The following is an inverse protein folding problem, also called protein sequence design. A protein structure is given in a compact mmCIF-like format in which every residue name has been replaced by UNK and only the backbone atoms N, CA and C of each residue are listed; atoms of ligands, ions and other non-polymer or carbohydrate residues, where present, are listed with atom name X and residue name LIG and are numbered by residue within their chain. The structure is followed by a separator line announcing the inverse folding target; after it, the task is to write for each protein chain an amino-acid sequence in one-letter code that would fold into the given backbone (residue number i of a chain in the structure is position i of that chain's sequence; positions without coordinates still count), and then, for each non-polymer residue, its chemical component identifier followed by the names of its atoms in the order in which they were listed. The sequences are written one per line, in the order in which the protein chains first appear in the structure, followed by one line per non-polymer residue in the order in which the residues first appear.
data_IF_069019728529
#
_entry.id   IF_069019728529
#
_cell.length_a   1.000
_cell.length_b   1.000
_cell.length_c   1.000
_cell.angle_alpha   90.00
_cell.angle_beta   90.00
_cell.angle_gamma   90.00
#
_symmetry.space_group_name_H-M   'P 1'
#
loop_
_entity.id
_entity.type
_entity.pdbx_description
1 polymer ?
#
# COMPACT_ATOMS: atom_id res chain seq x y z
N UNK A 1 -27.70 3.31 -27.19
CA UNK A 1 -27.46 1.92 -26.79
C UNK A 1 -27.49 1.61 -25.19
N UNK A 2 -28.75 0.18 -24.86
CA UNK A 2 -28.21 0.56 -23.76
C UNK A 2 -27.40 -0.05 -22.53
N UNK A 3 -27.46 0.61 -21.43
CA UNK A 3 -26.04 0.21 -20.67
C UNK A 3 -26.16 -1.86 -20.08
N UNK A 4 -25.21 -2.18 -21.50
CA UNK A 4 -25.35 -3.70 -20.54
C UNK A 4 -25.05 -4.33 -19.32
N UNK A 5 -25.97 -4.35 -18.63
CA UNK A 5 -25.96 -4.63 -16.76
C UNK A 5 -24.84 -6.07 -16.92
N UNK A 6 -23.63 -5.38 -16.38
CA UNK A 6 -22.61 -6.18 -16.27
C UNK A 6 -23.02 -7.44 -14.74
N UNK A 7 -22.95 -7.90 -15.20
CA UNK A 7 -23.84 -9.59 -14.16
C UNK A 7 -22.66 -9.83 -13.22
N UNK A 8 -22.55 -8.83 -12.05
CA UNK A 8 -21.58 -9.10 -11.10
C UNK A 8 -21.61 -10.54 -10.37
N UNK A 9 -20.63 -11.18 -10.69
CA UNK A 9 -20.79 -12.86 -10.11
C UNK A 9 -20.89 -12.77 -8.67
N UNK A 10 -21.17 -13.93 -8.03
CA UNK A 10 -21.97 -13.93 -6.38
C UNK A 10 -20.01 -14.17 -6.08
N UNK A 11 -19.27 -14.74 -6.75
CA UNK A 11 -17.52 -15.16 -6.74
C UNK A 11 -17.34 -13.81 -6.91
N UNK A 12 -17.32 -12.81 -7.35
CA UNK A 12 -16.54 -11.30 -7.18
C UNK A 12 -16.48 -10.73 -5.82
N UNK A 13 -18.46 -10.89 -5.46
CA UNK A 13 -18.06 -10.14 -4.12
C UNK A 13 -17.78 -11.03 -2.93
N UNK A 14 -17.23 -12.25 -2.65
CA UNK A 14 -16.93 -13.35 -2.02
C UNK A 14 -15.73 -13.16 -2.35
N UNK A 15 -14.80 -12.98 -3.07
CA UNK A 15 -13.26 -12.45 -3.55
C UNK A 15 -13.17 -11.38 -2.77
N UNK A 16 -13.83 -9.92 -2.86
CA UNK A 16 -13.75 -9.04 -2.07
C UNK A 16 -13.77 -8.73 -1.06
N UNK A 17 -14.58 -9.59 -0.16
CA UNK A 17 -14.55 -9.30 1.62
C UNK A 17 -13.14 -10.78 1.96
N UNK A 18 -12.95 -11.30 1.12
CA UNK A 18 -12.11 -12.99 1.70
C UNK A 18 -10.75 -11.95 2.26
N UNK A 19 -9.94 -11.16 1.67
CA UNK A 19 -8.64 -10.81 2.05
C UNK A 19 -9.14 -9.98 3.37
N UNK A 20 -9.63 -8.99 3.72
CA UNK A 20 -9.89 -7.69 5.37
C UNK A 20 -10.46 -9.25 6.46
N UNK A 21 -11.81 -9.95 5.78
CA UNK A 21 -11.49 -10.92 6.82
C UNK A 21 -10.41 -11.76 7.47
N UNK A 22 -9.80 -12.22 6.39
CA UNK A 22 -8.46 -12.97 6.63
C UNK A 22 -7.64 -12.37 7.78
N UNK A 23 -7.07 -10.86 7.24
CA UNK A 23 -6.54 -9.87 8.15
C UNK A 23 -6.98 -9.87 9.45
N UNK A 24 -8.10 -9.63 9.35
CA UNK A 24 -9.15 -9.21 10.71
C UNK A 24 -8.86 -10.70 11.37
N UNK A 25 -9.05 -11.57 11.45
CA UNK A 25 -8.80 -12.58 11.79
C UNK A 25 -7.47 -12.92 12.42
N UNK A 26 -6.33 -12.26 11.59
CA UNK A 26 -5.00 -12.58 12.06
C UNK A 26 -4.67 -11.97 13.23
N UNK A 27 -5.21 -10.36 13.59
CA UNK A 27 -5.38 -9.37 14.13
C UNK A 27 -6.05 -9.79 15.48
N UNK A 28 -7.05 -10.41 15.22
CA UNK A 28 -7.84 -11.21 16.87
C UNK A 28 -7.08 -12.06 17.12
N UNK A 29 -6.31 -13.29 16.64
CA UNK A 29 -5.15 -13.94 16.85
C UNK A 29 -4.07 -13.65 17.23
N UNK A 30 -3.48 -12.17 16.75
CA UNK A 30 -2.52 -11.39 17.18
C UNK A 30 -2.23 -11.23 18.37
N UNK A 31 -3.70 -11.15 19.10
CA UNK A 31 -3.93 -10.20 20.64
C UNK A 31 -4.26 -11.71 21.53
N UNK A 32 -4.18 -12.39 21.29
CA UNK A 32 -4.65 -13.80 21.62
C UNK A 32 -3.34 -14.68 22.07
N UNK A 33 -2.45 -14.60 20.96
CA UNK A 33 -1.68 -16.14 20.61
C UNK A 33 -0.14 -15.14 20.62
N UNK A 34 0.88 -15.93 21.21
CA UNK A 34 2.51 -15.69 20.97
C UNK A 34 2.83 -16.06 19.63
N UNK A 35 2.17 -16.69 18.68
CA UNK A 35 2.43 -16.73 17.80
C UNK A 35 3.00 -16.24 16.73
N UNK A 36 3.70 -14.90 16.65
CA UNK A 36 3.77 -13.61 16.01
C UNK A 36 4.48 -14.12 14.72
N UNK A 37 5.85 -14.79 14.87
CA UNK A 37 6.63 -15.15 13.20
C UNK A 37 5.44 -15.80 12.25
N UNK A 38 4.96 -16.80 12.74
CA UNK A 38 3.67 -17.76 11.76
C UNK A 38 2.72 -16.78 11.20
N UNK A 39 2.26 -15.83 12.19
CA UNK A 39 1.37 -14.96 11.60
C UNK A 39 2.06 -13.38 11.18
N UNK A 40 2.98 -12.86 10.96
CA UNK A 40 3.79 -12.20 9.82
C UNK A 40 4.09 -12.58 8.88
N UNK A 41 4.26 -14.35 8.70
CA UNK A 41 4.16 -14.41 7.52
C UNK A 41 2.89 -14.73 6.82
N UNK A 42 2.34 -15.15 7.54
CA UNK A 42 1.03 -15.43 6.91
C UNK A 42 0.19 -13.85 6.59
N UNK A 43 -0.03 -13.09 6.84
CA UNK A 43 -0.11 -11.55 6.78
C UNK A 43 0.42 -10.92 5.61
N UNK A 44 1.97 -11.11 5.60
CA UNK A 44 2.43 -10.41 4.48
C UNK A 44 2.16 -11.64 3.12
N UNK A 45 2.16 -12.99 2.88
CA UNK A 45 2.01 -13.47 2.07
C UNK A 45 0.72 -13.29 1.64
N UNK A 46 -0.46 -13.28 2.68
CA UNK A 46 -1.67 -12.54 2.10
C UNK A 46 -1.93 -11.38 1.84
N UNK A 47 -1.12 -10.26 1.99
CA UNK A 47 -0.90 -9.09 1.40
C UNK A 47 -0.20 -9.17 -0.07
N UNK A 48 0.81 -9.98 -0.57
CA UNK A 48 1.20 -9.94 -1.84
C UNK A 48 0.36 -10.60 -2.70
N UNK A 49 -0.59 -11.81 -2.33
CA UNK A 49 -1.53 -12.82 -2.80
C UNK A 49 -2.48 -11.56 -3.54
N UNK A 50 -2.91 -10.82 -2.51
CA UNK A 50 -3.78 -9.72 -2.22
C UNK A 50 -3.60 -8.72 -3.74
N UNK A 51 -1.95 -8.18 -3.73
CA UNK A 51 -1.88 -7.16 -4.48
C UNK A 51 -1.62 -7.68 -6.01
N UNK A 52 -1.00 -9.32 -5.86
CA UNK A 52 -0.97 -9.92 -7.67
C UNK A 52 -2.13 -9.84 -7.84
N UNK A 53 -3.94 -10.39 -7.31
CA UNK A 53 -5.30 -10.06 -7.79
C UNK A 53 -5.65 -9.05 -7.96
N UNK A 54 -5.05 -7.69 -7.65
CA UNK A 54 -5.59 -6.48 -7.98
C UNK A 54 -5.22 -5.87 -8.77
N UNK A 55 -3.46 -6.06 -9.10
CA UNK A 55 -2.35 -4.95 -9.87
C UNK A 55 -3.03 -5.65 -11.40
N UNK A 56 -3.58 -6.64 -11.75
CA UNK A 56 -4.43 -7.03 -13.20
C UNK A 56 -5.79 -6.20 -13.35
N UNK A 57 -6.32 -5.59 -12.46
CA UNK A 57 -7.55 -4.98 -12.05
C UNK A 57 -7.39 -3.68 -11.97
N UNK A 58 -6.10 -2.82 -12.19
CA UNK A 58 -6.04 -1.64 -11.96
C UNK A 58 -5.09 -0.76 -11.07
N UNK A 59 -5.28 0.53 -10.84
CA UNK A 59 -4.16 0.78 -9.88
C UNK A 59 -4.26 0.58 -8.17
N UNK A 60 -3.16 0.30 -7.63
CA UNK A 60 -3.26 -0.70 -6.67
C UNK A 60 -2.25 -0.12 -5.37
N UNK A 61 -2.95 1.46 -5.16
CA UNK A 61 -1.99 1.86 -4.59
C UNK A 61 -2.21 1.88 -3.00
N UNK A 62 -3.32 1.24 -2.26
CA UNK A 62 -3.40 0.83 -1.19
C UNK A 62 -2.67 -0.21 -0.59
N UNK A 63 -2.96 -1.33 -1.52
CA UNK A 63 -2.12 -2.43 -1.58
C UNK A 63 -0.52 -2.32 -1.25
N UNK A 64 -0.17 -1.32 -2.08
CA UNK A 64 1.08 -0.94 -2.49
C UNK A 64 1.57 -0.61 -0.95
N UNK A 65 0.51 0.64 -0.57
CA UNK A 65 1.38 1.03 0.82
C UNK A 65 1.20 0.32 2.03
N UNK A 66 0.11 -0.90 1.69
CA UNK A 66 -0.03 -1.83 2.98
C UNK A 66 1.42 -2.61 2.63
N UNK A 67 1.68 -3.43 1.77
CA UNK A 67 2.95 -3.85 1.82
C UNK A 67 4.35 -3.56 1.98
N UNK A 68 4.62 -2.31 1.54
CA UNK A 68 5.51 -1.45 1.65
C UNK A 68 5.64 -1.52 3.28
N UNK A 69 5.00 -1.24 3.86
CA UNK A 69 4.16 -0.33 5.71
C UNK A 69 4.55 -2.71 6.16
N UNK A 70 4.24 -3.38 5.57
CA UNK A 70 4.67 -4.59 6.00
C UNK A 70 6.18 -4.84 6.21
N UNK A 71 6.31 -4.51 4.83
CA UNK A 71 7.78 -5.29 4.43
C UNK A 71 8.95 -4.35 5.69
N UNK A 72 8.56 -2.67 5.60
CA UNK A 72 9.38 -2.27 6.79
C UNK A 72 9.12 -2.72 7.88
N UNK A 73 8.25 -3.11 8.62
CA UNK A 73 7.49 -2.98 9.43
C UNK A 73 7.19 -4.57 10.14
N UNK A 74 7.53 -5.45 9.42
CA UNK A 74 7.38 -6.71 10.21
C UNK A 74 8.03 -7.92 8.97
N UNK A 75 8.17 -7.95 8.20
CA UNK A 75 9.25 -8.63 7.27
C UNK A 75 10.95 -8.70 7.44
N UNK A 76 11.44 -6.39 7.79
CA UNK A 76 12.79 -6.30 7.67
C UNK A 76 13.39 -6.84 9.41
N UNK A 77 12.20 -6.42 10.36
CA UNK A 77 12.25 -6.93 12.12
C UNK A 77 12.97 -8.40 11.94
N UNK A 78 12.23 -9.28 11.27
CA UNK A 78 11.94 -10.69 11.21
C UNK A 78 13.15 -11.36 10.64
N UNK A 79 13.78 -10.30 9.25
CA UNK A 79 15.16 -11.15 8.94
C UNK A 79 16.28 -10.54 10.46
N UNK A 80 15.85 -9.19 10.90
CA UNK A 80 16.64 -8.78 11.54
C UNK A 80 17.02 -9.34 13.17
N UNK A 81 15.64 -10.36 13.52
CA UNK A 81 16.10 -11.21 14.69
C UNK A 81 16.69 -12.36 13.60
N UNK A 82 16.20 -12.97 13.41
CA UNK A 82 17.02 -14.07 12.53
C UNK A 82 18.17 -14.25 12.15
N UNK A 83 18.82 -12.96 11.48
CA UNK A 83 20.07 -12.81 11.32
C UNK A 83 20.88 -11.59 12.28
N UNK A 84 20.42 -10.91 12.87
CA UNK A 84 21.53 -10.06 13.72
C UNK A 84 20.87 -10.32 15.22
N UNK A 85 21.33 -11.41 15.73
CA UNK A 85 21.28 -11.68 17.10
C UNK A 85 22.68 -10.90 17.88
N UNK A 86 22.01 -10.63 19.40
CA UNK A 86 23.31 -9.93 20.12
C UNK A 86 24.35 -10.65 19.95
N UNK A 87 24.63 -11.95 19.74
CA UNK A 87 25.70 -12.63 20.31
C UNK A 87 26.51 -12.43 18.65
N UNK A 88 25.68 -12.47 17.49
CA UNK A 88 27.01 -11.31 16.68
C UNK A 88 27.58 -10.05 16.53
N UNK A 89 28.95 -10.91 16.74
CA UNK A 89 30.18 -10.15 17.24
C UNK A 89 30.22 -8.73 15.78
N UNK A 90 30.04 -9.64 14.78
CA UNK A 90 29.78 -8.12 13.43
C UNK A 90 28.32 -6.81 13.87
N UNK A 91 27.38 -7.81 14.19
CA UNK A 91 26.14 -7.12 14.52
C UNK A 91 26.28 -6.40 15.93
N UNK A 92 26.77 -6.52 16.55
CA UNK A 92 27.69 -5.82 17.97
C UNK A 92 27.75 -4.65 17.24
N UNK A 93 29.56 -4.46 16.72
CA UNK A 93 30.18 -3.96 16.50
C UNK A 93 29.50 -2.72 15.78
N UNK A 94 28.93 -3.09 14.80
CA UNK A 94 27.96 -1.57 13.91
C UNK A 94 27.06 -1.40 14.82
N UNK A 95 26.36 -1.67 15.96
CA UNK A 95 25.25 -1.37 16.70
C UNK A 95 24.10 -1.78 15.89
N UNK A 96 23.90 -2.82 15.09
CA UNK A 96 23.19 -3.24 14.17
C UNK A 96 21.93 -4.22 14.52
N UNK A 97 22.27 -4.70 15.82
CA UNK A 97 21.16 -5.43 16.78
C UNK A 97 19.36 -4.87 17.18
N UNK A 98 19.24 -5.29 17.05
CA UNK A 98 17.84 -4.75 18.03
C UNK A 98 17.55 -5.10 19.13
N UNK A 99 17.37 -4.08 20.03
CA UNK A 99 17.63 -3.87 21.46
C UNK A 99 16.66 -4.18 22.46
N UNK A 100 15.93 -4.48 21.52
CA UNK A 100 14.04 -5.35 22.34
C UNK A 100 13.71 -6.71 22.12
N UNK A 101 13.49 -7.63 22.93
CA UNK A 101 13.20 -9.18 22.54
C UNK A 101 12.22 -9.27 21.68
N UNK A 102 12.50 -10.58 20.43
CA UNK A 102 11.61 -10.49 20.16
C UNK A 102 9.67 -10.64 19.69
N UNK A 103 9.45 -11.05 20.62
CA UNK A 103 8.50 -11.57 21.19
C UNK A 103 7.33 -9.97 21.86
N UNK A 104 8.57 -9.38 22.29
CA UNK A 104 8.10 -7.70 23.11
C UNK A 104 7.66 -7.19 21.80
N UNK A 105 8.57 -6.82 20.70
CA UNK A 105 8.42 -6.18 18.95
C UNK A 105 7.11 -6.76 18.92
N UNK A 106 7.03 -7.94 18.64
CA UNK A 106 5.90 -8.23 17.31
C UNK A 106 4.66 -8.12 18.32
N UNK A 107 4.67 -8.64 19.81
CA UNK A 107 3.44 -8.19 20.54
C UNK A 107 2.80 -6.62 20.11
N UNK A 108 3.37 -6.01 19.98
CA UNK A 108 2.75 -4.75 19.84
C UNK A 108 2.77 -4.26 18.12
N UNK A 109 3.85 -4.62 17.14
CA UNK A 109 4.02 -4.55 15.86
C UNK A 109 3.05 -5.00 15.13
N UNK A 110 2.70 -6.33 15.12
CA UNK A 110 1.96 -7.52 14.58
C UNK A 110 0.37 -6.73 14.54
N UNK A 111 -0.31 -7.03 15.40
CA UNK A 111 -1.60 -6.57 15.70
C UNK A 111 -1.88 -4.75 15.29
N UNK A 112 -0.97 -4.17 15.86
CA UNK A 112 -1.22 -2.86 15.17
C UNK A 112 -0.80 -2.93 12.78
N UNK A 113 0.28 -3.75 13.13
CA UNK A 113 -0.05 -3.66 11.50
C UNK A 113 -0.99 -4.54 11.00
N UNK A 114 -1.78 -5.65 11.27
CA UNK A 114 -2.88 -6.28 10.93
C UNK A 114 -3.96 -5.38 11.21
N UNK A 115 -4.34 -4.25 12.16
CA UNK A 115 -5.39 -3.27 11.68
C UNK A 115 -4.82 -2.44 11.10
N UNK A 116 -3.62 -2.11 10.42
CA UNK A 116 -3.48 -0.70 9.78
C UNK A 116 -3.94 -1.38 8.46
N UNK A 117 -3.42 -2.74 7.64
CA UNK A 117 -4.09 -3.47 6.29
C UNK A 117 -5.55 -3.84 6.32
N UNK A 118 -6.02 -4.01 7.51
CA UNK A 118 -7.46 -4.27 7.31
C UNK A 118 -8.23 -3.07 7.11
N UNK A 119 -8.03 -2.17 7.85
CA UNK A 119 -8.39 -0.41 7.90
C UNK A 119 -8.26 -0.27 6.43
N UNK A 120 -6.74 -0.06 6.09
CA UNK A 120 -6.52 0.78 4.34
C UNK A 120 -7.44 -0.07 3.59
N UNK A 121 -7.13 -1.78 3.24
CA UNK A 121 -7.55 -2.64 2.50
C UNK A 121 -9.03 -2.95 2.72
N UNK A 122 -9.92 -2.01 3.26
CA UNK A 122 -11.55 -2.44 3.56
C UNK A 122 -12.21 -2.38 2.61
N UNK A 123 -13.36 -2.22 2.06
CA UNK A 123 -13.59 -2.47 0.92
C UNK A 123 -14.44 -1.45 1.19
N UNK A 124 -14.44 -0.26 1.04
CA UNK A 124 -15.33 1.24 1.15
C UNK A 124 -16.24 1.27 0.31
N UNK A 125 -17.54 0.91 0.81
CA UNK A 125 -18.96 0.52 0.26
C UNK A 125 -19.04 1.69 -0.93
N UNK A 126 -18.34 2.58 -1.22
CA UNK A 126 -19.07 3.90 -1.64
C UNK A 126 -18.44 3.56 -3.53
N UNK A 127 -19.29 3.52 -4.40
CA UNK A 127 -18.86 3.67 -5.62
C UNK A 127 -17.92 4.44 -6.14
N UNK A 128 -18.08 5.60 -5.57
CA UNK A 128 -17.10 6.77 -5.61
C UNK A 128 -15.93 6.49 -5.35
N UNK A 129 -15.30 5.45 -4.08
CA UNK A 129 -14.44 5.50 -3.95
C UNK A 129 -13.38 4.24 -4.06
N UNK A 130 -14.07 3.15 -5.06
CA UNK A 130 -13.52 2.03 -5.92
C UNK A 130 -11.92 2.70 -6.37
N UNK A 131 -11.17 2.53 -5.93
CA UNK A 131 -9.94 2.36 -6.54
C UNK A 131 -9.38 1.49 -8.22
N UNK A 132 -11.03 1.48 -8.83
CA UNK A 132 -10.59 0.62 -10.05
C UNK A 132 -10.14 1.39 -11.22
N UNK A 133 -9.35 3.10 -10.93
CA UNK A 133 -9.01 3.95 -11.52
C UNK A 133 -10.15 4.57 -12.69
N UNK A 134 -11.43 4.21 -11.98
CA UNK A 134 -12.71 4.55 -12.94
C UNK A 134 -12.93 6.29 -12.80
N UNK A 135 -12.30 6.88 -11.38
CA UNK A 135 -12.87 7.92 -11.10
C UNK A 135 -11.41 8.73 -11.65
N UNK A 136 -10.51 8.12 -11.59
CA UNK A 136 -9.20 8.65 -12.36
C UNK A 136 -9.35 9.00 -13.74
N UNK A 137 -10.08 7.54 -14.61
CA UNK A 137 -9.95 8.04 -16.04
C UNK A 137 -11.31 8.65 -16.58
N UNK A 138 -11.95 8.64 -15.76
CA UNK A 138 -13.58 9.95 -15.37
C UNK A 138 -12.59 11.29 -15.31
N UNK A 139 -11.38 11.35 -14.78
CA UNK A 139 -11.04 12.66 -14.74
C UNK A 139 -10.17 13.77 -15.91
N UNK A 140 -9.70 12.19 -16.24
CA UNK A 140 -9.13 12.22 -17.33
C UNK A 140 -9.51 12.61 -18.27
N UNK A 141 -10.56 11.96 -18.63
CA UNK A 141 -11.42 12.07 -20.09
C UNK A 141 -11.98 13.35 -19.84
N UNK A 142 -12.70 13.91 -18.61
CA UNK A 142 -13.09 15.32 -18.74
C UNK A 142 -12.12 16.39 -18.85
N UNK A 143 -10.46 15.93 -18.32
CA UNK A 143 -9.43 17.08 -18.88
C UNK A 143 -9.46 16.90 -20.23
N UNK A 144 -9.25 15.64 -21.29
CA UNK A 144 -9.06 15.64 -22.53
C UNK A 144 -10.16 16.33 -23.12
N UNK A 145 -11.39 16.38 -22.87
CA UNK A 145 -12.53 17.23 -23.04
C UNK A 145 -12.70 18.28 -23.04
N UNK A 146 -12.17 19.40 -22.04
CA UNK A 146 -11.79 20.45 -21.65
C UNK A 146 -10.61 21.08 -22.93
N UNK A 147 -9.37 19.82 -22.82
CA UNK A 147 -8.58 20.56 -23.33
C UNK A 147 -8.50 20.80 -25.13
N UNK A 148 -9.03 19.57 -25.58
CA UNK A 148 -9.73 19.72 -26.77
C UNK A 148 -10.32 20.39 -27.40
N UNK A 149 -11.22 21.57 -26.38
CA UNK A 149 -11.74 22.31 -26.91
C UNK A 149 -10.74 24.05 -26.90
N UNK A 150 -9.89 23.82 -26.24
CA UNK A 150 -8.96 24.58 -26.14
C UNK A 150 -7.38 24.40 -25.78
N UNK A 151 -7.23 23.64 -27.12
CA UNK A 151 -5.77 23.06 -27.52
C UNK A 151 -4.39 24.27 -26.95
N UNK A 152 -4.46 25.63 -26.72
CA UNK A 152 -3.60 26.40 -26.06
C UNK A 152 -3.54 26.31 -25.04
N UNK A 153 -4.25 26.08 -24.35
CA UNK A 153 -4.43 25.54 -22.96
C UNK A 153 -3.77 24.69 -22.53
N UNK A 154 -3.88 23.85 -23.39
CA UNK A 154 -2.71 22.28 -23.35
C UNK A 154 -1.42 22.60 -23.30
N UNK A 155 -0.86 23.75 -24.19
CA UNK A 155 0.04 23.90 -24.67
C UNK A 155 0.67 24.22 -23.56
N UNK A 156 0.24 25.22 -22.84
CA UNK A 156 0.56 26.44 -22.07
C UNK A 156 1.02 25.48 -20.54
N UNK A 157 -0.17 24.18 -20.39
CA UNK A 157 0.29 23.10 -19.15
C UNK A 157 1.58 22.47 -20.04
N UNK A 158 1.58 21.89 -21.01
CA UNK A 158 2.82 21.24 -21.38
C UNK A 158 4.48 21.52 -20.99
N UNK A 159 3.96 23.54 -21.28
CA UNK A 159 5.41 24.01 -21.03
C UNK A 159 5.63 24.73 -19.79
N UNK A 160 4.65 24.80 -18.38
CA UNK A 160 4.43 24.76 -17.50
C UNK A 160 5.04 23.21 -16.67
N UNK A 161 4.70 22.21 -17.02
CA UNK A 161 5.14 21.10 -16.71
C UNK A 161 6.21 20.73 -17.00
N UNK A 162 7.33 21.39 -18.28
CA UNK A 162 8.41 21.36 -18.82
C UNK A 162 9.63 22.28 -17.89
N UNK A 163 8.94 23.57 -17.80
CA UNK A 163 9.49 24.38 -16.88
C UNK A 163 9.75 24.00 -15.70
N UNK A 164 8.64 23.29 -15.24
CA UNK A 164 8.57 23.04 -13.57
C UNK A 164 9.91 21.84 -12.96
N UNK A 165 10.00 21.07 -14.06
CA UNK A 165 10.93 19.94 -14.52
C UNK A 165 12.23 20.30 -14.62
N UNK A 166 12.69 21.45 -15.10
CA UNK A 166 13.94 22.18 -14.82
C UNK A 166 14.25 22.62 -13.37
N UNK A 167 13.18 23.87 -13.66
CA UNK A 167 13.14 24.49 -11.56
C UNK A 167 13.48 23.62 -10.60
N UNK A 168 13.25 22.37 -10.62
CA UNK A 168 13.17 21.22 -9.69
C UNK A 168 14.58 21.06 -9.39
N UNK A 169 15.10 20.73 -10.31
CA UNK A 169 16.77 20.76 -9.99
C UNK A 169 17.65 21.44 -10.28
N UNK A 170 17.38 22.84 -10.06
CA UNK A 170 17.80 24.26 -9.64
C UNK A 170 17.34 24.40 -7.60
N UNK A 171 16.30 23.97 -7.44
CA UNK A 171 15.55 23.47 -5.85
C UNK A 171 16.63 22.48 -5.00
N UNK A 172 16.73 23.27 -3.57
CA UNK A 172 17.60 22.91 -2.37
C UNK A 172 16.69 21.66 -2.33
N UNK A 173 17.77 20.66 -1.81
CA UNK A 173 16.56 19.33 -1.46
C UNK A 173 15.59 19.33 -0.33
N UNK A 174 15.58 20.81 0.78
CA UNK A 174 14.72 20.88 0.99
C UNK A 174 13.27 21.50 0.70
N UNK A 175 12.98 22.17 -0.56
CA UNK A 175 11.76 22.82 -1.10
C UNK A 175 11.43 21.73 -1.96
N UNK A 176 12.26 21.00 -2.51
CA UNK A 176 11.57 19.96 -3.44
C UNK A 176 9.90 19.21 -3.16
N UNK A 177 10.02 19.09 -2.40
CA UNK A 177 8.45 18.61 -1.49
C UNK A 177 7.40 19.29 -1.89
N UNK A 178 7.55 21.03 -2.44
CA UNK A 178 6.05 21.66 -2.20
C UNK A 178 5.83 21.90 -3.91
N UNK A 179 6.93 21.45 -4.88
CA UNK A 179 6.74 21.61 -6.20
C UNK A 179 6.41 20.14 -7.32
N UNK A 180 6.18 19.04 -6.20
CA UNK A 180 5.68 17.61 -6.44
C UNK A 180 3.93 17.15 -6.40
#
# INVERSE_FOLDING_TARGET
MPPRLKRTSVFSIINKYAYPIITAIIFFFSLVTDWYIPLAHILFYATIIMLLDRLGKGIVLRELIALHSLLVCIFMPTLGYLFYTKDDHLASLWGRFMPISEATYFSYALPAMAAFVTALCWPIFSEKGSDQGNVLFSMLERARLILRKKYKAGVYLVIVGIFSFFVTNYLPASLRFVVV
#
